data_IF_404881537377
#
_entry.id   IF_404881537377
#
_cell.length_a   1.000
_cell.length_b   1.000
_cell.length_c   1.000
_cell.angle_alpha   90.00
_cell.angle_beta   90.00
_cell.angle_gamma   90.00
#
_symmetry.space_group_name_H-M   'P 1'
#
loop_
_entity.id
_entity.type
_entity.pdbx_description
1 polymer ?
#
# COMPACT_ATOMS: atom_id res chain seq x y z
N UNK A 1 -4.68 -21.71 -6.42
CA UNK A 1 -4.23 -20.20 -7.37
C UNK A 1 -4.73 -19.61 -6.16
N UNK A 2 -4.20 -19.20 -5.19
CA UNK A 2 -4.68 -17.98 -3.76
C UNK A 2 -3.93 -16.96 -3.13
N UNK A 3 -3.34 -16.09 -4.18
CA UNK A 3 -2.95 -15.04 -3.29
C UNK A 3 -3.98 -13.97 -2.87
N UNK A 4 -5.29 -14.22 -2.63
CA UNK A 4 -6.24 -13.13 -2.23
C UNK A 4 -6.11 -13.19 -1.49
N UNK A 5 -5.60 -14.25 -0.22
CA UNK A 5 -6.40 -14.15 1.32
C UNK A 5 -4.88 -14.37 1.67
N UNK A 6 -4.81 -12.80 2.49
CA UNK A 6 -4.33 -12.51 3.62
C UNK A 6 -4.01 -10.67 3.53
N UNK A 7 -4.47 -10.33 2.65
CA UNK A 7 -4.25 -8.72 2.98
C UNK A 7 -5.66 -8.35 4.00
N UNK A 8 -6.46 -9.02 4.17
CA UNK A 8 -7.90 -8.84 4.88
C UNK A 8 -7.63 -8.49 6.68
N UNK A 9 -6.28 -8.37 7.17
CA UNK A 9 -6.02 -8.19 8.45
C UNK A 9 -4.52 -7.24 8.30
N UNK A 10 -3.97 -7.16 7.60
CA UNK A 10 -3.62 -5.76 7.32
C UNK A 10 -3.99 -4.31 8.31
N UNK A 11 -4.31 -4.16 9.29
CA UNK A 11 -4.16 -3.38 10.76
C UNK A 11 -2.83 -3.28 10.52
N UNK A 12 -2.16 -2.26 9.52
CA UNK A 12 -0.96 -1.88 9.61
C UNK A 12 -1.22 -0.73 10.36
N UNK A 13 -0.91 -0.45 11.56
CA UNK A 13 -0.85 0.31 12.75
C UNK A 13 -1.09 1.71 12.11
N UNK A 14 -1.29 2.65 11.73
CA UNK A 14 -0.82 4.16 10.63
C UNK A 14 0.62 4.63 11.30
N UNK A 15 1.00 4.21 12.64
CA UNK A 15 1.77 4.70 13.39
C UNK A 15 3.48 3.79 12.53
N UNK A 16 2.77 3.07 12.12
CA UNK A 16 3.96 2.38 11.41
C UNK A 16 4.74 2.34 10.14
N UNK A 17 3.59 3.01 9.29
CA UNK A 17 3.95 3.31 7.69
C UNK A 17 4.61 4.55 7.84
N UNK A 18 4.52 5.46 8.14
CA UNK A 18 5.37 6.77 8.73
C UNK A 18 6.52 7.07 9.08
N UNK A 19 7.71 6.98 8.01
CA UNK A 19 9.21 7.61 8.29
C UNK A 19 9.45 5.87 8.53
N UNK A 20 9.15 4.64 7.39
CA UNK A 20 9.54 4.05 7.04
C UNK A 20 10.40 4.01 5.66
N UNK A 21 11.32 3.06 5.35
CA UNK A 21 11.54 3.57 4.21
C UNK A 21 11.10 2.72 2.79
N UNK A 22 11.48 3.36 1.60
CA UNK A 22 10.99 2.48 0.78
C UNK A 22 11.11 0.98 0.56
N UNK A 23 12.19 0.98 0.82
CA UNK A 23 12.83 -0.80 0.95
C UNK A 23 11.96 -1.22 2.31
N UNK A 24 11.87 -0.81 3.23
CA UNK A 24 11.01 -1.41 4.44
C UNK A 24 9.60 -1.81 3.46
N UNK A 25 8.86 -1.03 3.11
CA UNK A 25 7.37 -0.90 2.48
C UNK A 25 7.39 -2.02 1.19
N UNK A 26 8.90 -2.21 0.47
CA UNK A 26 8.83 -2.58 -0.83
C UNK A 26 8.97 -4.45 -0.04
N UNK A 27 9.47 -4.70 1.00
CA UNK A 27 9.61 -6.31 1.46
C UNK A 27 8.68 -6.68 2.44
N UNK A 28 7.45 -5.64 2.61
CA UNK A 28 6.44 -5.59 3.63
C UNK A 28 5.47 -5.87 3.13
N UNK A 29 4.99 -5.28 1.83
CA UNK A 29 3.79 -4.86 0.61
C UNK A 29 3.62 -5.71 -0.98
N UNK A 30 5.25 -5.99 -0.29
CA UNK A 30 5.99 -6.38 -2.07
C UNK A 30 5.96 -4.92 -3.01
N UNK A 31 5.91 -5.45 -4.10
CA UNK A 31 5.98 -4.35 -5.58
C UNK A 31 4.33 -3.63 -5.80
N UNK A 32 4.63 -2.85 -5.70
CA UNK A 32 3.40 -1.69 -5.86
C UNK A 32 2.11 -2.06 -7.40
N UNK A 33 1.12 -1.83 -7.36
CA UNK A 33 0.39 -2.07 -8.45
C UNK A 33 1.03 -0.35 -9.73
N UNK A 34 1.35 0.95 -8.66
CA UNK A 34 1.92 1.69 -9.26
C UNK A 34 2.89 2.18 -8.86
N UNK A 35 4.21 2.52 -9.24
CA UNK A 35 5.48 2.80 -8.73
C UNK A 35 5.88 4.23 -9.33
N UNK A 36 5.92 5.37 -8.84
CA UNK A 36 6.09 6.38 -8.78
C UNK A 36 7.70 6.91 -8.31
N UNK A 37 8.14 7.79 -8.43
CA UNK A 37 8.99 8.36 -7.72
C UNK A 37 8.69 8.86 -6.32
N UNK A 38 7.70 9.77 -5.95
CA UNK A 38 7.52 10.25 -4.75
C UNK A 38 6.13 9.52 -3.96
N UNK A 39 5.31 8.65 -4.77
CA UNK A 39 4.16 8.29 -4.85
C UNK A 39 4.05 7.00 -4.91
N UNK A 40 3.80 5.82 -4.23
CA UNK A 40 2.93 3.96 -4.75
C UNK A 40 1.78 4.29 -4.15
N UNK A 41 0.96 2.76 -5.07
CA UNK A 41 -0.20 2.94 -4.62
C UNK A 41 0.02 1.19 -5.29
N UNK A 42 -0.93 0.54 -3.68
CA UNK A 42 -1.05 -0.66 -3.89
C UNK A 42 -2.67 -0.93 -3.88
N UNK A 43 -2.97 -1.51 -4.78
CA UNK A 43 -4.56 -2.15 -4.82
C UNK A 43 -4.80 -3.50 -3.38
N UNK A 44 -5.80 -3.13 -2.21
CA UNK A 44 -5.11 -4.15 -1.59
C UNK A 44 -6.54 -4.45 -0.89
N UNK A 45 -7.40 -4.01 -1.71
CA UNK A 45 -8.96 -5.16 -1.69
C UNK A 45 -9.62 -4.68 -3.13
N UNK A 46 -10.49 -5.19 -3.42
CA UNK A 46 -11.20 -5.65 -4.98
C UNK A 46 -12.92 -5.91 -4.41
N UNK A 47 -13.85 -5.24 -4.77
CA UNK A 47 -15.38 -5.31 -4.08
C UNK A 47 -15.99 -5.63 -6.17
N UNK A 48 -17.23 -5.93 -5.57
CA UNK A 48 -17.63 -6.13 -6.45
C UNK A 48 -17.25 -6.25 -8.18
N UNK A 49 -16.92 -8.36 -8.45
CA UNK A 49 -16.10 -8.43 -9.25
C UNK A 49 -14.68 -7.92 -9.37
N UNK A 50 -14.34 -6.73 -8.82
CA UNK A 50 -13.02 -5.95 -9.24
C UNK A 50 -13.25 -4.08 -10.35
N UNK A 51 -14.87 -4.34 -9.52
CA UNK A 51 -15.47 -2.79 -10.42
C UNK A 51 -14.98 -1.91 -9.18
N UNK A 52 -14.68 -2.19 -8.20
CA UNK A 52 -14.33 -0.98 -7.08
C UNK A 52 -12.89 -1.12 -6.21
N UNK A 53 -12.04 -0.87 -6.38
CA UNK A 53 -11.21 -0.90 -5.69
C UNK A 53 -10.35 -0.16 -3.90
N UNK A 54 -10.35 -0.54 -3.21
CA UNK A 54 -9.79 0.26 -2.25
C UNK A 54 -8.28 0.13 -2.34
N UNK A 55 -7.78 1.68 -2.63
CA UNK A 55 -5.90 1.41 -2.71
C UNK A 55 -5.55 2.45 -1.74
N UNK A 56 -4.23 1.53 -1.00
CA UNK A 56 -3.17 2.26 -0.61
C UNK A 56 -2.73 3.46 -1.18
N UNK A 57 -2.10 4.86 -1.05
CA UNK A 57 -1.72 5.56 -1.88
C UNK A 57 -0.22 5.75 -0.31
N UNK A 58 0.75 5.78 -0.59
CA UNK A 58 2.10 5.84 0.18
C UNK A 58 2.63 6.69 -0.69
N UNK A 59 3.09 8.47 0.24
CA UNK A 59 3.67 9.19 -0.23
C UNK A 59 5.05 9.47 0.55
N UNK A 60 5.68 9.79 -0.49
CA UNK A 60 7.30 9.73 0.00
C UNK A 60 8.22 10.80 0.03
N UNK A 61 9.19 11.18 0.81
CA UNK A 61 10.19 12.07 0.42
C UNK A 61 11.42 11.73 1.36
N UNK A 62 12.68 11.83 0.39
CA UNK A 62 13.65 11.70 0.95
C UNK A 62 13.60 9.61 1.12
N UNK A 63 13.53 9.56 0.56
CA UNK A 63 12.74 8.23 -0.11
C UNK A 63 12.26 7.12 1.42
N UNK A 64 11.61 7.84 2.12
CA UNK A 64 10.86 7.85 3.83
C UNK A 64 9.26 7.81 3.18
N UNK A 65 8.32 7.03 3.57
CA UNK A 65 6.86 7.50 3.98
C UNK A 65 6.58 8.85 4.85
N UNK A 66 5.87 10.07 3.92
CA UNK A 66 5.63 10.88 4.60
C UNK A 66 4.00 10.91 4.95
N UNK A 67 3.51 10.35 4.17
CA UNK A 67 2.09 10.55 4.65
C UNK A 67 1.23 8.97 3.48
N UNK A 68 0.13 9.07 4.02
CA UNK A 68 -0.53 7.56 3.32
C UNK A 68 -2.28 7.89 3.07
N UNK A 69 -2.29 7.65 1.99
CA UNK A 69 -4.02 7.95 1.83
C UNK A 69 -4.99 6.59 1.09
N UNK A 70 -5.84 6.11 2.37
CA UNK A 70 -6.85 5.18 2.10
C UNK A 70 -7.86 5.17 0.85
N UNK A 71 -7.94 5.18 -0.17
CA UNK A 71 -9.26 5.63 -1.18
C UNK A 71 -9.91 4.07 -1.65
N UNK A 72 -11.53 4.54 -2.42
CA UNK A 72 -12.00 3.33 -2.57
C UNK A 72 -12.08 3.47 -4.16
#
# INVERSE_FOLDING_TARGET
>A
MDKQIQFKEIIIEEDMLIGSSMEIIGSLLGEPDRKGHDEWVYVIDKYCFGLIKKRLHLFFFQEKVRDYYLGM
#
